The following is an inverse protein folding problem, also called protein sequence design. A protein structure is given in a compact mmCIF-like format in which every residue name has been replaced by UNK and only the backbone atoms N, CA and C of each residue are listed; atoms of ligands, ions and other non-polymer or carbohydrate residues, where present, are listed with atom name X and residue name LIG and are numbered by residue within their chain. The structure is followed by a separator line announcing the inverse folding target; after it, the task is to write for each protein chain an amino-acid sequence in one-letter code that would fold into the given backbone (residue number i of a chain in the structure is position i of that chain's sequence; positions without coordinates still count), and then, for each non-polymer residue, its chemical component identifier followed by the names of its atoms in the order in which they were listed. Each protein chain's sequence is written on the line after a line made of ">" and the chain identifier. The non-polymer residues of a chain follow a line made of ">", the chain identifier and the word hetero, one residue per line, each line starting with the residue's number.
data_IF_131589358222
#
_entry.id   IF_131589358222
#
_cell.length_a   1.000
_cell.length_b   1.000
_cell.length_c   1.000
_cell.angle_alpha   90.00
_cell.angle_beta   90.00
_cell.angle_gamma   90.00
#
_symmetry.space_group_name_H-M   'P 1'
#
loop_
_entity.id
_entity.type
_entity.pdbx_description
1 polymer ?
#
# COMPACT_ATOMS: atom_id res chain seq x y z
N UNK A 1 -12.52 4.18 11.86
CA UNK A 1 -13.12 3.96 10.97
C UNK A 1 -11.74 2.77 10.11
N UNK A 2 -10.85 3.33 9.43
CA UNK A 2 -9.79 2.50 8.73
C UNK A 2 -9.54 1.30 9.53
N UNK A 3 -8.75 1.34 10.62
CA UNK A 3 -8.51 0.43 11.56
C UNK A 3 -9.47 -0.81 11.60
N UNK A 4 -10.65 -0.64 11.87
CA UNK A 4 -11.81 -1.58 11.54
C UNK A 4 -12.01 -2.36 10.31
N UNK A 5 -11.44 -1.96 9.29
CA UNK A 5 -11.82 -2.63 7.75
C UNK A 5 -10.38 -3.07 7.80
N UNK A 6 -9.09 -2.50 8.34
CA UNK A 6 -8.17 -3.31 8.31
C UNK A 6 -7.72 -5.16 8.94
N UNK A 7 -8.76 -4.97 10.63
CA UNK A 7 -8.92 -6.18 10.99
C UNK A 7 -10.02 -7.39 10.52
N UNK A 8 -10.58 -6.31 10.04
CA UNK A 8 -11.82 -7.46 9.18
C UNK A 8 -11.30 -7.95 7.99
N UNK A 9 -10.25 -7.33 7.63
CA UNK A 9 -9.43 -8.22 6.01
C UNK A 9 -7.88 -8.61 6.62
N UNK A 10 -7.68 -8.51 7.81
CA UNK A 10 -6.29 -9.61 8.25
C UNK A 10 -6.47 -10.71 8.51
N UNK A 11 -6.99 -11.06 8.02
CA UNK A 11 -7.62 -12.69 8.22
C UNK A 11 -7.10 -13.37 6.89
N UNK A 12 -5.96 -14.52 7.11
CA UNK A 12 -6.02 -14.65 5.94
C UNK A 12 -4.93 -14.06 4.45
N UNK A 13 -4.40 -13.06 4.94
CA UNK A 13 -4.00 -11.43 4.29
C UNK A 13 -2.24 -11.93 4.03
N UNK A 14 -1.67 -11.87 3.38
CA UNK A 14 -0.65 -11.50 3.18
C UNK A 14 0.19 -10.37 3.81
N UNK A 15 0.48 -9.97 4.81
CA UNK A 15 0.93 -9.11 6.03
C UNK A 15 2.50 -8.99 5.61
N UNK A 16 3.01 -7.65 5.44
CA UNK A 16 4.57 -7.37 5.68
C UNK A 16 4.89 -6.30 6.92
N UNK A 17 5.81 -6.07 7.49
CA UNK A 17 6.16 -4.68 8.13
C UNK A 17 7.57 -4.90 7.78
N UNK A 18 8.24 -3.17 8.01
CA UNK A 18 9.10 -2.67 7.55
C UNK A 18 9.41 -2.02 6.54
N UNK A 19 9.94 -0.82 6.24
CA UNK A 19 10.02 -0.54 5.18
C UNK A 19 10.90 -0.69 3.72
N UNK A 20 11.63 -1.45 3.93
CA UNK A 20 11.80 -1.66 2.94
C UNK A 20 11.22 -2.58 1.92
N UNK A 21 10.95 -3.88 2.58
CA UNK A 21 10.01 -4.74 2.61
C UNK A 21 8.47 -4.15 1.93
N UNK A 22 7.77 -3.40 2.84
CA UNK A 22 6.21 -2.76 2.43
C UNK A 22 6.65 -2.47 1.51
N UNK A 23 7.55 -1.40 0.78
CA UNK A 23 7.91 -0.30 -0.54
C UNK A 23 7.80 -1.66 -1.71
N UNK A 24 8.78 -2.95 -1.41
CA UNK A 24 8.76 -3.69 -2.41
C UNK A 24 7.48 -4.03 -3.00
N UNK A 25 6.63 -4.98 -1.51
CA UNK A 25 5.47 -5.84 -1.95
C UNK A 25 4.24 -4.64 -2.22
N UNK A 26 4.38 -2.89 -1.49
CA UNK A 26 3.33 -2.49 -2.08
C UNK A 26 3.17 -2.21 -3.61
N UNK A 27 4.83 -2.28 -4.26
CA UNK A 27 4.99 -1.85 -5.73
C UNK A 27 4.28 -3.51 -6.49
N UNK A 28 4.87 -4.50 -6.02
CA UNK A 28 4.46 -5.58 -6.61
C UNK A 28 2.98 -5.90 -6.56
N UNK A 29 1.92 -5.70 -5.47
CA UNK A 29 0.80 -5.55 -5.46
C UNK A 29 0.27 -4.52 -6.17
N UNK A 30 0.63 -3.23 -6.27
CA UNK A 30 0.03 -2.09 -7.59
C UNK A 30 -0.20 -3.02 -9.19
N UNK A 31 1.12 -3.60 -9.15
CA UNK A 31 1.41 -4.50 -10.42
C UNK A 31 1.01 -5.55 -10.46
N UNK A 32 0.29 -6.16 -9.53
CA UNK A 32 -0.71 -7.31 -9.40
C UNK A 32 -1.98 -7.00 -9.70
N UNK A 33 -2.59 -5.45 -9.10
CA UNK A 33 -3.41 -5.34 -9.10
C UNK A 33 -3.48 -4.46 -10.57
N UNK A 34 -3.02 -4.27 -11.63
CA UNK A 34 -3.05 -3.46 -12.48
C UNK A 34 -2.79 -2.14 -13.12
N UNK A 35 -2.11 -1.66 -11.60
CA UNK A 35 -2.23 -0.53 -11.07
C UNK A 35 -0.72 0.25 -11.89
N UNK A 36 -0.10 1.35 -12.30
CA UNK A 36 1.56 1.24 -12.41
C UNK A 36 2.16 1.71 -11.63
N UNK A 37 3.53 1.02 -11.61
CA UNK A 37 4.21 0.84 -10.72
C UNK A 37 5.08 2.85 -10.38
N UNK A 38 5.00 3.06 -9.44
CA UNK A 38 4.83 4.21 -8.92
C UNK A 38 4.22 5.36 -8.86
N UNK A 39 2.84 4.70 -8.96
CA UNK A 39 1.42 5.14 -9.11
C UNK A 39 1.45 6.25 -7.74
N UNK A 40 1.96 5.71 -6.49
CA UNK A 40 1.90 6.45 -4.83
C UNK A 40 3.24 6.50 -4.31
N UNK A 41 3.25 7.64 -4.02
CA UNK A 41 5.27 7.56 -3.49
C UNK A 41 4.67 7.63 -1.81
N UNK A 42 5.93 6.01 -1.38
CA UNK A 42 5.71 5.55 -0.50
C UNK A 42 6.99 5.32 0.91
N UNK A 43 7.28 6.68 1.20
CA UNK A 43 8.52 7.46 1.63
C UNK A 43 8.86 6.17 2.82
N UNK A 44 7.61 6.32 3.77
CA UNK A 44 7.48 5.57 5.27
C UNK A 44 6.34 4.31 4.99
N UNK A 45 6.29 3.60 4.58
CA UNK A 45 5.13 2.43 4.38
C UNK A 45 5.55 1.30 6.06
N UNK A 46 5.02 1.47 7.40
CA UNK A 46 5.01 0.72 8.53
C UNK A 46 4.41 -1.08 8.16
N UNK A 47 3.30 -0.67 7.46
CA UNK A 47 2.68 -1.91 6.93
C UNK A 47 1.93 -2.05 5.66
N UNK A 48 2.25 -3.01 5.16
CA UNK A 48 1.40 -3.13 4.24
C UNK A 48 0.10 -4.51 4.17
N UNK A 49 -0.44 -4.92 3.36
CA UNK A 49 -1.12 -6.02 3.82
C UNK A 49 -2.22 -6.29 2.19
N UNK A 50 -2.36 -7.53 1.96
CA UNK A 50 -2.93 -7.75 1.28
C UNK A 50 -3.94 -9.38 1.29
N UNK A 51 -5.41 -8.71 1.08
CA UNK A 51 -6.32 -9.94 1.44
C UNK A 51 -6.33 -10.70 0.14
N UNK A 52 -5.68 -11.53 -0.94
CA UNK A 52 -6.37 -11.81 -1.93
C UNK A 52 -7.64 -12.36 -2.23
N UNK A 53 -8.34 -13.34 -0.93
CA UNK A 53 -9.44 -13.93 -1.03
C UNK A 53 -11.01 -12.82 -1.09
N UNK A 54 -10.67 -11.52 -0.65
CA UNK A 54 -11.95 -10.27 -0.71
C UNK A 54 -11.18 -9.35 -1.63
N UNK A 55 -9.93 -9.69 -2.55
CA UNK A 55 -9.70 -8.19 -3.43
C UNK A 55 -8.65 -7.31 -2.00
N UNK A 56 -8.94 -6.86 -0.95
CA UNK A 56 -8.55 -5.65 -0.14
C UNK A 56 -7.13 -5.74 0.26
N UNK A 57 -6.64 -4.42 -0.15
CA UNK A 57 -5.02 -4.01 0.07
C UNK A 57 -5.60 -2.33 0.99
N UNK A 58 -4.54 -2.32 1.96
CA UNK A 58 -4.08 -1.41 2.72
C UNK A 58 -2.65 -1.28 3.17
N UNK A 59 -2.33 -0.04 2.88
CA UNK A 59 -1.12 0.73 3.27
C UNK A 59 -1.13 1.62 4.27
N UNK A 60 -0.09 1.14 5.04
CA UNK A 60 -0.43 1.45 6.55
C UNK A 60 1.48 2.60 6.65
N UNK A 61 1.04 4.17 6.75
CA UNK A 61 2.69 5.06 6.71
C UNK A 61 2.83 5.45 8.28
N UNK A 62 3.32 5.75 8.55
CA UNK A 62 3.81 6.59 9.47
C UNK A 62 3.57 7.85 9.78
N UNK A 63 3.82 8.67 8.82
CA UNK A 63 3.05 9.99 8.99
C UNK A 63 2.23 9.73 7.48
N UNK A 64 1.39 11.12 7.26
CA UNK A 64 0.74 11.42 6.39
C UNK A 64 1.82 12.26 5.27
N UNK A 65 1.32 12.14 4.05
CA UNK A 65 1.87 12.63 3.10
C UNK A 65 0.78 13.63 2.29
N UNK A 66 1.00 14.58 1.56
CA UNK A 66 1.28 14.87 0.87
C UNK A 66 2.35 15.21 -0.34
N UNK A 67 1.28 14.63 -1.67
CA UNK A 67 2.16 14.69 -2.68
C UNK A 67 1.44 15.25 -3.47
N UNK A 68 2.71 16.45 -4.11
CA UNK A 68 1.92 17.27 -5.32
C UNK A 68 2.81 16.43 -6.31
N UNK A 69 2.38 15.92 -7.47
CA UNK A 69 2.57 15.78 -8.76
C UNK A 69 3.04 17.09 -9.40
N UNK A 70 4.29 16.51 -10.09
CA UNK A 70 4.81 17.73 -11.07
C UNK A 70 3.81 18.21 -12.07
N UNK A 71 3.93 19.27 -13.23
CA UNK A 71 3.58 19.42 -14.71
C UNK A 71 3.49 18.28 -15.41
N UNK A 72 2.44 17.23 -15.49
CA UNK A 72 2.84 16.56 -16.55
C UNK A 72 2.69 16.83 -17.87
N UNK A 73 4.32 17.06 -18.59
CA UNK A 73 4.69 17.50 -19.71
C UNK A 73 4.47 19.64 -19.76
N UNK A 74 4.97 20.17 -20.68
CA UNK A 74 4.70 21.33 -20.95
C UNK A 74 3.65 21.88 -21.70
#
# INVERSE_FOLDING_TARGET
>A
MSSQLIEEHRSGAEVHVGHELCERKSREFMVELGLPDGLLPLPRLDEVGYNRSTGFVWLRQAAGLTHTFGSIGA
#
